data_IF_167612449727
#
_entry.id   IF_167612449727
#
_cell.length_a   1.000
_cell.length_b   1.000
_cell.length_c   1.000
_cell.angle_alpha   90.00
_cell.angle_beta   90.00
_cell.angle_gamma   90.00
#
_symmetry.space_group_name_H-M   'P 1'
#
loop_
_entity.id
_entity.type
_entity.pdbx_description
1 polymer ?
#
# COMPACT_ATOMS: atom_id res chain seq x y z
N UNK A 1 -21.73 -6.16 -11.91
CA UNK A 1 -21.89 -6.06 -10.95
C UNK A 1 -22.23 -6.85 -9.83
N UNK A 2 -22.51 -8.39 -10.43
CA UNK A 2 -22.22 -9.48 -9.04
C UNK A 2 -21.12 -9.63 -8.72
N UNK A 3 -19.69 -9.47 -8.97
CA UNK A 3 -18.66 -10.13 -8.54
C UNK A 3 -17.82 -9.05 -7.15
N UNK A 4 -18.70 -7.29 -7.42
CA UNK A 4 -18.34 -6.74 -6.79
C UNK A 4 -18.97 -7.16 -5.19
N UNK A 5 -20.56 -7.60 -5.44
CA UNK A 5 -21.21 -8.44 -3.98
C UNK A 5 -20.53 -9.04 -3.48
N UNK A 6 -19.88 -10.22 -4.00
CA UNK A 6 -19.25 -11.16 -3.41
C UNK A 6 -17.68 -11.14 -2.21
N UNK A 7 -17.29 -9.88 -2.76
CA UNK A 7 -16.09 -9.67 -2.08
C UNK A 7 -16.27 -8.17 -0.81
N UNK A 8 -17.67 -7.86 -1.13
CA UNK A 8 -18.28 -7.04 -0.46
C UNK A 8 -18.47 -8.13 1.11
N UNK A 9 -19.19 -9.44 0.85
CA UNK A 9 -19.27 -10.27 2.38
C UNK A 9 -17.82 -10.88 2.39
N UNK A 10 -16.71 -10.98 1.53
CA UNK A 10 -15.77 -11.95 2.32
C UNK A 10 -14.79 -11.03 2.64
N UNK A 11 -14.33 -9.51 2.23
CA UNK A 11 -13.26 -8.92 2.68
C UNK A 11 -13.98 -7.85 2.94
N UNK A 12 -12.85 -7.90 4.23
CA UNK A 12 -13.20 -6.10 5.05
C UNK A 12 -12.84 -5.03 4.33
N UNK A 13 -13.55 -3.75 4.37
CA UNK A 13 -13.13 -2.74 3.59
C UNK A 13 -11.71 -2.30 3.36
N UNK A 14 -10.81 -1.90 4.99
CA UNK A 14 -9.36 -2.46 5.22
C UNK A 14 -8.99 -3.00 4.26
N UNK A 15 -8.98 -3.88 4.09
CA UNK A 15 -8.12 -5.18 3.27
C UNK A 15 -7.82 -4.69 1.76
N UNK A 16 -9.54 -4.31 1.58
CA UNK A 16 -9.42 -3.93 0.02
C UNK A 16 -8.94 -2.44 -0.39
N UNK A 17 -8.63 -1.58 0.44
CA UNK A 17 -8.26 -0.35 0.58
C UNK A 17 -6.47 -0.73 0.56
N UNK A 18 -6.34 -1.67 1.90
CA UNK A 18 -4.87 -2.06 1.17
C UNK A 18 -4.29 -2.47 -0.08
N UNK A 19 -5.15 -3.52 -0.05
CA UNK A 19 -4.99 -3.78 -2.03
C UNK A 19 -4.65 -3.00 -3.14
N UNK A 20 -5.42 -1.76 -2.78
CA UNK A 20 -5.86 -1.07 -4.16
C UNK A 20 -4.70 -0.02 -3.67
N UNK A 21 -3.74 0.40 -2.43
CA UNK A 21 -2.60 1.24 -2.49
C UNK A 21 -1.89 0.78 -3.18
N UNK A 22 -1.67 -0.86 -2.48
CA UNK A 22 -0.24 -1.48 -2.89
C UNK A 22 -0.25 -1.62 -4.94
N UNK A 23 -1.28 -1.68 -5.04
CA UNK A 23 -1.74 -2.19 -6.73
C UNK A 23 -1.58 -0.49 -7.48
N UNK A 24 -2.22 0.43 -7.09
CA UNK A 24 -1.91 2.10 -7.69
C UNK A 24 -0.58 2.30 -7.25
N UNK A 25 0.12 2.04 -6.68
CA UNK A 25 1.66 2.08 -6.94
C UNK A 25 2.91 1.59 -6.89
N UNK A 26 1.94 0.14 -7.43
CA UNK A 26 2.62 -0.74 -7.91
C UNK A 26 3.93 -1.55 -6.76
N UNK A 27 3.66 -1.56 -5.70
CA UNK A 27 4.22 -1.81 -4.68
C UNK A 27 3.88 -3.31 -4.28
N UNK A 28 4.62 -4.12 -3.13
CA UNK A 28 4.77 -5.21 -3.01
C UNK A 28 4.18 -5.44 -1.78
N UNK A 29 2.66 -6.27 -2.10
CA UNK A 29 1.39 -6.42 -0.75
C UNK A 29 2.13 -7.63 0.00
N UNK A 30 2.70 -7.82 1.49
CA UNK A 30 3.21 -8.69 2.24
C UNK A 30 3.85 -8.31 3.26
N UNK A 31 4.77 -9.12 3.99
CA UNK A 31 5.33 -8.83 5.19
C UNK A 31 6.18 -8.00 5.25
N UNK A 32 7.09 -7.14 6.01
CA UNK A 32 7.72 -6.36 6.00
C UNK A 32 9.64 -7.28 5.50
N UNK A 33 9.26 -8.79 5.84
CA UNK A 33 10.38 -9.38 5.42
C UNK A 33 10.68 -9.48 4.15
N UNK A 34 9.34 -9.89 3.85
CA UNK A 34 8.84 -10.08 2.13
C UNK A 34 9.51 -8.81 1.76
N UNK A 35 8.70 -7.84 1.74
CA UNK A 35 9.11 -6.13 1.15
C UNK A 35 10.88 -6.10 1.43
N UNK A 36 11.48 -6.48 2.89
CA UNK A 36 12.69 -5.70 2.84
C UNK A 36 13.63 -7.26 1.87
N UNK A 37 13.22 -8.17 1.75
CA UNK A 37 13.61 -9.05 0.42
C UNK A 37 13.39 -8.74 -1.12
N UNK A 38 12.18 -8.16 -1.25
CA UNK A 38 12.27 -8.17 -2.19
C UNK A 38 13.03 -6.97 -2.51
N UNK A 39 12.73 -5.55 -2.00
CA UNK A 39 13.67 -4.24 -1.97
C UNK A 39 15.44 -4.46 -2.26
N UNK A 40 15.97 -5.71 -1.32
CA UNK A 40 17.53 -6.29 -1.93
C UNK A 40 17.58 -6.87 -2.93
N UNK A 41 16.54 -7.61 -3.38
CA UNK A 41 16.94 -8.63 -4.51
C UNK A 41 16.55 -7.24 -5.92
N UNK A 42 15.91 -6.45 -5.52
CA UNK A 42 15.58 -5.20 -7.06
C UNK A 42 16.30 -4.01 -7.16
N UNK A 43 16.56 -3.23 -6.01
CA UNK A 43 17.48 -2.57 -5.67
C UNK A 43 16.10 -0.77 -5.61
N UNK A 44 14.74 -1.98 -5.66
CA UNK A 44 13.57 -0.83 -5.49
C UNK A 44 12.79 -0.76 -4.42
N UNK A 45 12.47 0.48 -4.20
CA UNK A 45 11.70 0.24 -2.65
C UNK A 45 10.25 -0.38 -3.14
N UNK A 46 10.27 -1.00 -2.33
CA UNK A 46 9.21 -2.29 -2.00
C UNK A 46 7.42 -1.87 -1.60
N UNK A 47 7.61 -0.79 -0.04
CA UNK A 47 6.58 -0.31 0.44
C UNK A 47 5.78 0.50 -0.12
N UNK A 48 4.58 1.07 0.56
CA UNK A 48 3.55 1.98 0.17
C UNK A 48 4.11 3.00 0.46
N UNK A 49 4.11 4.54 -0.43
CA UNK A 49 3.95 5.87 -0.07
C UNK A 49 3.25 6.09 0.41
N UNK A 50 2.79 7.13 1.21
CA UNK A 50 1.69 8.10 1.57
C UNK A 50 1.04 8.92 0.60
N UNK A 51 0.12 8.87 0.46
CA UNK A 51 -0.67 9.78 -0.95
C UNK A 51 -0.73 11.23 -0.19
N UNK A 52 -0.11 12.05 -0.76
CA UNK A 52 -0.31 13.49 -0.32
C UNK A 52 0.82 14.03 -0.63
N UNK A 53 1.22 15.39 -0.31
CA UNK A 53 2.43 16.83 0.14
C UNK A 53 2.73 15.70 1.69
N UNK A 54 3.87 15.79 2.10
CA UNK A 54 4.22 15.85 3.47
C UNK A 54 4.24 17.16 3.88
N UNK A 55 2.90 17.02 5.41
CA UNK A 55 2.98 18.65 5.99
C UNK A 55 4.06 19.34 6.17
N UNK A 56 3.28 20.68 5.74
CA UNK A 56 4.54 21.74 5.68
C UNK A 56 5.44 21.79 7.05
N UNK A 57 6.10 21.42 7.52
CA UNK A 57 7.04 21.55 8.96
C UNK A 57 6.64 23.69 9.01
N UNK A 58 5.63 23.53 9.90
CA UNK A 58 6.64 25.08 10.49
C UNK A 58 7.18 25.01 11.58
N UNK A 59 8.54 24.66 11.04
CA UNK A 59 10.11 25.82 11.72
C UNK A 59 9.48 26.88 11.44
N UNK A 60 9.05 27.75 12.27
CA UNK A 60 9.36 28.94 12.65
C UNK A 60 9.95 29.08 13.77
N UNK A 61 11.54 29.63 13.71
CA UNK A 61 12.01 29.42 15.00
C UNK A 61 11.76 30.55 15.39
#
# INVERSE_FOLDING_TARGET
MFYRALFADALPDELIAEIRSYLQQQKVLGTDRFRSWVEARTGRFAAVRPVGRPPRQSNCP
#
